data_IF_874099221452
#
_entry.id   IF_874099221452
#
_cell.length_a   1.000
_cell.length_b   1.000
_cell.length_c   1.000
_cell.angle_alpha   90.00
_cell.angle_beta   90.00
_cell.angle_gamma   90.00
#
_symmetry.space_group_name_H-M   'P 1'
#
loop_
_entity.id
_entity.type
_entity.pdbx_description
1 polymer ?
#
# COMPACT_ATOMS: atom_id res chain seq x y z
N UNK A 1 51.65 -50.02 30.91
CA UNK A 1 52.35 -50.56 32.12
C UNK A 1 52.44 -49.49 33.19
N UNK A 2 51.26 -50.96 34.00
CA UNK A 2 50.89 -50.60 35.65
C UNK A 2 49.77 -50.64 35.88
N UNK A 3 49.17 -51.97 35.99
CA UNK A 3 48.97 -53.00 37.32
C UNK A 3 47.61 -51.99 37.59
N UNK A 4 46.34 -53.05 38.08
CA UNK A 4 45.62 -52.96 38.65
C UNK A 4 45.62 -53.36 40.30
N UNK A 5 44.78 -53.16 40.77
CA UNK A 5 44.87 -53.96 42.61
C UNK A 5 43.80 -53.73 42.62
N UNK A 6 42.67 -54.99 43.19
CA UNK A 6 41.44 -54.33 43.74
C UNK A 6 41.20 -54.94 45.20
N UNK A 7 40.83 -53.86 46.11
CA UNK A 7 40.70 -54.56 47.28
C UNK A 7 39.14 -54.88 47.34
N UNK A 8 39.36 -55.83 47.65
CA UNK A 8 38.52 -56.84 48.76
C UNK A 8 37.66 -56.52 50.04
N UNK A 9 36.88 -56.21 50.45
CA UNK A 9 35.91 -55.93 51.81
C UNK A 9 34.87 -56.69 51.84
N UNK A 10 34.77 -57.84 52.85
CA UNK A 10 33.94 -58.63 53.42
C UNK A 10 32.79 -57.86 54.15
N UNK A 11 31.70 -58.78 54.20
CA UNK A 11 30.60 -58.32 54.78
C UNK A 11 30.40 -58.87 56.69
N UNK A 12 30.06 -57.89 57.69
CA UNK A 12 29.79 -57.78 58.58
C UNK A 12 28.35 -57.99 58.72
N UNK A 13 28.02 -59.06 59.15
CA UNK A 13 26.65 -59.55 59.57
C UNK A 13 26.17 -58.60 61.42
N UNK A 14 25.59 -58.29 61.13
CA UNK A 14 24.99 -57.74 62.63
C UNK A 14 23.53 -58.01 62.82
N UNK A 15 23.33 -59.16 63.31
CA UNK A 15 21.51 -58.95 63.33
C UNK A 15 21.18 -58.92 64.55
N UNK A 16 20.40 -57.26 64.55
CA UNK A 16 19.52 -57.27 65.70
C UNK A 16 18.21 -57.44 65.51
N UNK A 17 17.78 -57.76 66.78
CA UNK A 17 15.72 -58.49 66.77
C UNK A 17 15.16 -56.91 67.12
N UNK A 18 13.84 -57.11 66.31
CA UNK A 18 12.76 -56.77 66.72
C UNK A 18 12.55 -55.01 66.99
N UNK A 19 11.56 -54.70 66.87
CA UNK A 19 10.75 -53.58 66.79
C UNK A 19 9.16 -53.16 65.65
N UNK A 20 8.37 -54.14 65.35
CA UNK A 20 7.51 -53.77 64.48
C UNK A 20 7.05 -52.29 64.15
N UNK A 21 7.03 -51.83 63.08
CA UNK A 21 6.59 -50.15 63.04
C UNK A 21 5.90 -50.34 61.50
N UNK A 22 4.79 -49.97 60.83
CA UNK A 22 4.38 -50.01 59.53
C UNK A 22 4.99 -48.98 58.78
N UNK A 23 5.65 -50.19 57.96
CA UNK A 23 6.43 -49.34 56.69
C UNK A 23 5.35 -48.81 55.62
N UNK A 24 4.80 -47.42 55.69
CA UNK A 24 4.38 -46.46 54.77
C UNK A 24 5.68 -46.51 54.34
N UNK A 25 4.82 -47.00 52.87
CA UNK A 25 5.79 -46.47 51.65
C UNK A 25 6.22 -44.42 51.58
N UNK A 26 7.12 -44.10 51.63
CA UNK A 26 7.50 -43.00 51.28
C UNK A 26 6.59 -42.15 50.22
N UNK A 27 5.65 -41.16 50.88
CA UNK A 27 5.07 -40.60 49.55
C UNK A 27 6.04 -40.35 48.56
N UNK A 28 5.42 -40.59 47.30
CA UNK A 28 6.07 -40.86 45.82
C UNK A 28 6.42 -39.09 45.63
N UNK A 29 7.98 -38.61 45.59
CA UNK A 29 8.13 -37.55 44.79
C UNK A 29 7.60 -36.71 43.45
N UNK A 30 7.21 -35.76 44.16
CA UNK A 30 6.20 -34.74 43.06
C UNK A 30 7.36 -34.67 42.12
N UNK A 31 6.35 -35.18 40.42
CA UNK A 31 7.06 -34.89 39.04
C UNK A 31 6.78 -33.33 38.73
N UNK A 32 7.61 -32.94 37.95
CA UNK A 32 6.63 -31.31 37.76
C UNK A 32 5.67 -31.86 36.01
N UNK A 33 4.94 -30.93 36.34
CA UNK A 33 4.05 -30.81 34.91
C UNK A 33 4.92 -30.53 33.41
N UNK A 34 4.15 -30.88 32.64
CA UNK A 34 5.19 -30.58 31.58
C UNK A 34 4.24 -29.95 30.19
N UNK A 35 4.33 -28.56 29.54
CA UNK A 35 3.27 -28.62 28.40
C UNK A 35 3.25 -29.58 27.57
N UNK A 36 2.58 -29.56 26.76
CA UNK A 36 1.63 -30.32 25.39
C UNK A 36 1.80 -29.81 24.44
N UNK A 37 1.27 -28.63 24.40
CA UNK A 37 1.08 -27.67 23.12
C UNK A 37 2.12 -26.76 23.00
N UNK A 38 2.11 -26.46 21.48
CA UNK A 38 3.52 -25.93 20.89
C UNK A 38 3.80 -24.74 21.09
N UNK A 39 4.78 -24.00 20.56
CA UNK A 39 5.30 -23.24 21.10
C UNK A 39 5.40 -21.93 20.47
N UNK A 40 4.61 -21.50 19.29
CA UNK A 40 4.03 -20.90 18.17
C UNK A 40 2.45 -21.01 18.30
N UNK A 41 1.94 -19.76 17.90
CA UNK A 41 0.48 -20.17 17.16
C UNK A 41 0.50 -18.95 16.30
N UNK A 42 -0.69 -19.12 15.25
CA UNK A 42 -1.25 -17.82 14.13
C UNK A 42 -2.73 -17.82 14.28
N UNK A 43 -2.65 -16.42 14.52
CA UNK A 43 -4.18 -15.96 14.63
C UNK A 43 -4.45 -14.82 13.91
N UNK A 44 -5.55 -14.57 13.08
CA UNK A 44 -5.88 -13.55 12.28
C UNK A 44 -6.48 -11.83 13.43
N UNK A 45 -6.18 -11.18 12.73
CA UNK A 45 -5.96 -9.81 13.27
C UNK A 45 -7.44 -9.27 13.85
N UNK A 46 -7.71 -8.58 14.89
CA UNK A 46 -9.48 -8.28 15.10
C UNK A 46 -9.97 -9.12 15.82
N UNK A 47 -9.44 -10.11 16.44
CA UNK A 47 -9.68 -11.11 17.64
C UNK A 47 -9.08 -10.86 18.48
N UNK A 48 -9.57 -11.62 19.68
CA UNK A 48 -8.48 -12.18 21.20
C UNK A 48 -8.70 -12.85 21.54
N UNK A 49 -8.92 -14.12 20.82
CA UNK A 49 -8.67 -15.47 21.04
C UNK A 49 -7.48 -15.63 20.79
N UNK A 50 -6.38 -15.93 21.55
CA UNK A 50 -4.68 -15.89 20.84
C UNK A 50 -4.45 -17.48 20.92
N UNK A 51 -4.24 -18.30 21.92
CA UNK A 51 -3.76 -19.37 21.94
C UNK A 51 -4.29 -20.67 22.73
N UNK A 52 -4.51 -21.45 23.02
CA UNK A 52 -4.09 -22.46 24.03
C UNK A 52 -3.39 -23.66 24.72
N UNK A 53 -3.36 -23.11 25.70
CA UNK A 53 -1.74 -23.60 26.63
C UNK A 53 -2.55 -24.87 26.95
N UNK A 54 -1.99 -26.01 27.16
CA UNK A 54 -2.20 -27.45 27.66
C UNK A 54 -0.64 -28.14 28.22
N UNK A 55 -1.05 -29.26 28.75
CA UNK A 55 -0.11 -29.57 29.95
C UNK A 55 -0.63 -30.93 30.20
N UNK A 56 0.62 -32.14 30.82
CA UNK A 56 0.14 -32.69 31.41
C UNK A 56 1.05 -32.81 32.79
N UNK A 57 0.31 -34.12 33.96
CA UNK A 57 1.30 -34.14 35.03
C UNK A 57 1.64 -35.87 35.42
N UNK A 58 2.40 -36.05 35.48
CA UNK A 58 2.71 -37.33 35.40
C UNK A 58 1.98 -38.38 37.20
N UNK A 59 1.91 -37.20 38.33
CA UNK A 59 1.42 -37.49 39.43
C UNK A 59 0.10 -37.09 39.18
N UNK A 60 -0.83 -36.96 38.05
CA UNK A 60 -2.31 -36.47 38.18
C UNK A 60 -2.68 -35.24 38.88
N UNK A 61 -1.63 -34.11 38.89
CA UNK A 61 -1.87 -33.05 39.81
C UNK A 61 -3.06 -32.19 39.06
N UNK A 62 -4.12 -31.44 39.58
CA UNK A 62 -4.41 -30.54 39.31
C UNK A 62 -3.69 -29.19 38.50
N UNK A 63 -3.75 -28.50 37.46
CA UNK A 63 -2.82 -27.93 36.76
C UNK A 63 -3.50 -26.70 36.62
N UNK A 64 -2.37 -25.08 36.99
CA UNK A 64 -2.77 -23.82 36.63
C UNK A 64 -1.56 -23.18 35.82
N UNK A 65 -2.68 -22.29 35.08
CA UNK A 65 -1.83 -21.91 33.75
C UNK A 65 -1.44 -20.36 34.55
N UNK A 66 -0.55 -19.52 34.41
CA UNK A 66 -0.19 -18.19 34.24
C UNK A 66 0.74 -17.27 33.44
N UNK A 67 0.69 -16.30 32.98
CA UNK A 67 1.96 -15.43 32.52
C UNK A 67 2.79 -14.66 33.62
N UNK A 68 4.20 -15.83 33.01
CA UNK A 68 5.36 -15.74 34.00
C UNK A 68 6.41 -14.35 33.05
N UNK A 69 6.44 -13.80 31.82
CA UNK A 69 7.18 -12.47 31.69
C UNK A 69 6.79 -12.42 29.59
N UNK A 70 7.82 -12.44 29.03
CA UNK A 70 7.83 -12.39 27.88
C UNK A 70 7.97 -10.35 27.08
N UNK A 71 8.44 -10.15 26.37
CA UNK A 71 8.71 -8.72 25.63
C UNK A 71 7.02 -8.04 25.75
N UNK A 72 5.79 -9.22 25.26
CA UNK A 72 4.59 -9.20 25.18
C UNK A 72 3.49 -9.49 26.25
N UNK A 73 4.43 -9.46 27.24
CA UNK A 73 3.02 -9.95 28.09
C UNK A 73 2.29 -9.43 28.45
N UNK A 74 2.31 -7.72 28.73
CA UNK A 74 0.86 -7.05 29.25
C UNK A 74 0.00 -6.61 28.32
N UNK A 75 0.21 -7.97 26.89
CA UNK A 75 -0.81 -7.65 25.61
C UNK A 75 -2.33 -8.54 26.02
N UNK A 76 -1.51 -9.56 26.92
CA UNK A 76 -2.25 -10.95 26.91
C UNK A 76 -2.82 -10.90 28.64
N UNK A 77 -3.71 -11.71 28.43
CA UNK A 77 -4.11 -12.47 29.86
C UNK A 77 -4.60 -13.83 29.51
N UNK A 78 -4.60 -14.58 30.50
CA UNK A 78 -4.88 -15.95 30.88
C UNK A 78 -5.74 -16.49 31.95
N UNK A 79 -6.55 -17.38 31.73
CA UNK A 79 -6.85 -18.36 32.90
C UNK A 79 -6.70 -19.26 32.94
N UNK A 80 -6.75 -19.68 34.41
CA UNK A 80 -6.10 -21.12 35.06
C UNK A 80 -6.48 -21.81 34.68
N UNK A 81 -7.28 -22.38 32.92
CA UNK A 81 -7.32 -23.20 32.74
C UNK A 81 -6.54 -23.48 31.35
N UNK A 82 -5.53 -22.29 30.81
CA UNK A 82 -4.45 -21.68 29.93
C UNK A 82 -5.23 -21.63 28.57
N UNK A 83 -6.31 -20.76 28.83
CA UNK A 83 -6.64 -20.09 27.50
C UNK A 83 -6.24 -19.15 27.55
N UNK A 84 -5.54 -18.61 26.63
CA UNK A 84 -4.67 -16.76 26.15
C UNK A 84 -5.39 -16.23 25.34
N UNK A 85 -5.82 -15.08 25.94
CA UNK A 85 -6.24 -13.88 24.82
C UNK A 85 -5.53 -12.87 25.15
N UNK A 86 -5.99 -11.93 24.02
CA UNK A 86 -5.19 -10.45 23.65
C UNK A 86 -6.05 -9.82 24.86
N UNK A 87 -5.60 -9.25 25.40
CA UNK A 87 -6.46 -7.85 26.24
C UNK A 87 -6.70 -7.12 25.04
N UNK A 88 -6.52 -6.49 24.08
CA UNK A 88 -7.00 -5.63 22.90
C UNK A 88 -7.09 -6.59 21.86
N UNK A 89 -8.23 -6.40 20.91
CA UNK A 89 -7.89 -7.05 19.52
C UNK A 89 -6.71 -6.41 19.06
N UNK A 90 -5.39 -7.20 18.45
CA UNK A 90 -4.05 -7.13 17.40
C UNK A 90 -4.54 -6.34 16.21
N UNK A 91 -4.12 -5.27 15.96
CA UNK A 91 -4.40 -4.67 14.60
C UNK A 91 -2.82 -5.27 13.91
N UNK A 92 -2.96 -5.86 12.93
CA UNK A 92 -1.96 -5.79 11.37
C UNK A 92 -1.22 -4.84 11.10
N UNK A 93 -1.85 -4.16 10.87
CA UNK A 93 -1.72 -2.93 10.01
C UNK A 93 -0.91 -1.80 11.09
N UNK A 94 -1.17 -1.57 11.99
CA UNK A 94 -0.71 -1.12 13.36
C UNK A 94 -0.31 -2.38 14.62
N UNK A 95 0.86 -2.86 14.08
CA UNK A 95 1.60 -3.86 15.85
C UNK A 95 1.45 -3.37 17.22
N UNK A 96 1.06 -3.97 17.54
CA UNK A 96 1.48 -3.72 18.93
C UNK A 96 2.39 -4.21 19.86
N UNK A 97 2.73 -5.13 19.25
CA UNK A 97 4.40 -6.01 19.60
C UNK A 97 5.14 -4.89 20.17
N UNK A 98 6.19 -5.87 20.76
CA UNK A 98 7.10 -4.80 21.22
C UNK A 98 8.54 -4.36 20.52
N UNK A 99 8.87 -4.94 19.25
CA UNK A 99 9.14 -4.38 18.28
C UNK A 99 8.89 -4.19 16.55
N UNK A 100 7.57 -4.79 16.92
CA UNK A 100 6.78 -4.20 16.16
C UNK A 100 6.72 -4.86 14.53
N UNK A 101 7.28 -6.19 14.26
CA UNK A 101 7.01 -7.71 13.30
C UNK A 101 5.70 -8.19 13.33
N UNK A 102 4.70 -8.42 14.16
CA UNK A 102 3.40 -8.74 14.48
C UNK A 102 4.02 -10.68 14.70
N UNK A 103 4.88 -10.52 15.88
CA UNK A 103 5.09 -12.23 16.65
C UNK A 103 4.98 -11.09 18.33
N UNK A 104 4.14 -11.50 18.66
CA UNK A 104 3.97 -11.61 20.04
C UNK A 104 4.61 -12.62 20.92
N UNK A 105 5.67 -11.85 21.69
CA UNK A 105 6.40 -12.88 22.39
C UNK A 105 5.89 -13.09 24.30
N UNK A 106 5.44 -14.26 24.11
CA UNK A 106 4.72 -14.44 25.95
C UNK A 106 5.59 -15.36 26.39
N UNK A 107 5.91 -15.39 27.69
CA UNK A 107 6.73 -16.91 28.50
C UNK A 107 5.01 -17.30 29.57
N UNK A 108 4.33 -18.89 29.43
CA UNK A 108 3.85 -18.87 29.85
C UNK A 108 4.30 -20.08 31.23
N UNK A 109 3.67 -20.06 32.60
CA UNK A 109 3.64 -20.62 33.21
C UNK A 109 2.81 -22.08 33.74
N UNK A 110 3.11 -23.67 33.83
CA UNK A 110 1.87 -24.16 34.34
C UNK A 110 2.50 -24.93 35.61
N UNK A 111 1.39 -24.71 37.05
CA UNK A 111 2.04 -25.33 38.37
C UNK A 111 1.17 -26.27 38.59
N UNK A 112 1.29 -27.01 39.16
CA UNK A 112 0.76 -28.28 39.94
C UNK A 112 0.70 -27.62 41.48
N UNK A 113 1.03 -26.56 41.79
CA UNK A 113 0.76 -26.43 43.12
C UNK A 113 1.96 -26.52 44.30
N UNK A 114 3.00 -27.90 43.78
CA UNK A 114 4.42 -28.23 44.20
C UNK A 114 5.68 -27.77 43.06
N UNK A 115 5.61 -27.93 42.00
CA UNK A 115 6.61 -27.62 41.19
C UNK A 115 5.75 -27.28 39.67
N UNK A 116 6.41 -25.71 39.06
CA UNK A 116 6.23 -25.19 37.71
C UNK A 116 7.65 -25.57 36.86
N UNK A 117 6.54 -25.12 35.59
CA UNK A 117 7.39 -25.45 34.62
C UNK A 117 6.80 -24.04 33.96
N UNK A 118 8.11 -23.65 32.64
CA UNK A 118 7.92 -22.47 31.99
C UNK A 118 8.01 -22.32 30.29
N UNK A 119 7.26 -21.95 29.67
CA UNK A 119 6.92 -22.15 28.35
C UNK A 119 7.26 -20.48 27.40
N UNK A 120 8.33 -20.34 26.34
CA UNK A 120 8.14 -19.47 25.82
C UNK A 120 7.19 -19.80 24.49
N UNK A 121 6.45 -18.78 24.25
CA UNK A 121 5.50 -19.29 23.01
C UNK A 121 5.16 -17.94 22.03
N UNK A 122 5.60 -18.03 20.87
CA UNK A 122 4.94 -16.76 19.74
C UNK A 122 3.96 -16.65 19.50
N UNK A 123 3.14 -15.55 19.17
CA UNK A 123 1.61 -15.83 18.55
C UNK A 123 1.99 -14.75 17.21
N UNK A 124 1.87 -15.23 16.15
CA UNK A 124 1.64 -14.25 14.83
C UNK A 124 0.24 -13.69 14.37
N UNK A 125 0.76 -12.72 14.45
CA UNK A 125 -0.69 -11.53 13.96
C UNK A 125 -0.66 -11.85 12.13
N UNK A 126 -1.50 -12.27 12.04
CA UNK A 126 -1.89 -12.59 9.84
C UNK A 126 -2.70 -11.46 9.82
N UNK A 127 -2.44 -10.41 8.68
CA UNK A 127 -3.58 -9.45 8.30
C UNK A 127 -4.92 -10.26 7.86
N UNK A 128 -5.85 -9.57 7.71
CA UNK A 128 -7.38 -9.46 7.55
C UNK A 128 -7.70 -9.16 6.37
N UNK A 129 -8.28 -8.67 5.23
CA UNK A 129 -9.15 -7.76 4.51
C UNK A 129 -10.36 -7.38 5.68
N UNK A 130 -9.81 -5.86 6.24
CA UNK A 130 -10.52 -5.42 7.32
C UNK A 130 -11.34 -4.74 6.18
N UNK A 131 -12.56 -4.46 6.43
CA UNK A 131 -13.87 -4.05 5.91
C UNK A 131 -14.11 -3.65 4.23
N UNK A 132 -12.95 -4.58 3.77
CA UNK A 132 -13.43 -4.28 2.46
C UNK A 132 -13.56 -5.29 1.57
N UNK A 133 -15.19 -4.85 1.11
CA UNK A 133 -15.68 -6.04 0.22
C UNK A 133 -15.31 -4.96 -1.34
N UNK A 134 -14.97 -5.90 -2.15
CA UNK A 134 -14.90 -5.66 -3.71
C UNK A 134 -16.19 -6.60 -4.14
N UNK A 135 -17.39 -5.52 -4.79
CA UNK A 135 -18.21 -6.01 -5.62
C UNK A 135 -18.45 -5.55 -7.30
N UNK A 136 -18.50 -6.61 -7.75
CA UNK A 136 -18.43 -6.81 -9.37
C UNK A 136 -19.98 -5.90 -9.53
N UNK A 137 -19.53 -4.74 -10.01
CA UNK A 137 -20.72 -3.59 -10.47
C UNK A 137 -21.62 -3.64 -12.02
N UNK A 138 -20.20 -4.18 -12.66
CA UNK A 138 -20.69 -4.19 -14.07
C UNK A 138 -19.74 -4.88 -14.41
N UNK A 139 -20.07 -5.47 -16.11
CA UNK A 139 -19.05 -5.70 -17.14
C UNK A 139 -19.22 -5.73 -18.52
N UNK A 140 -18.79 -6.12 -19.40
CA UNK A 140 -18.72 -6.13 -21.62
C UNK A 140 -17.87 -4.57 -21.18
N UNK A 141 -16.83 -4.09 -20.72
CA UNK A 141 -16.49 -2.82 -21.01
C UNK A 141 -15.36 -3.61 -22.09
N UNK A 142 -14.98 -3.23 -22.37
CA UNK A 142 -13.31 -3.19 -23.53
C UNK A 142 -12.40 -2.28 -23.35
N UNK A 143 -10.99 -2.95 -22.41
CA UNK A 143 -10.15 -1.69 -22.29
C UNK A 143 -10.43 -0.74 -21.21
N UNK A 144 -11.29 -0.73 -19.83
CA UNK A 144 -11.79 -0.02 -19.33
C UNK A 144 -10.63 0.58 -18.25
N UNK A 145 -10.21 2.30 -18.90
CA UNK A 145 -9.08 2.73 -18.21
C UNK A 145 -9.16 3.76 -17.63
N UNK A 146 -10.47 4.20 -16.89
CA UNK A 146 -10.95 5.20 -15.81
C UNK A 146 -12.61 5.17 -15.99
N UNK A 147 -12.79 5.73 -14.92
CA UNK A 147 -14.10 5.69 -14.22
C UNK A 147 -14.51 7.58 -13.53
N UNK A 148 -14.96 8.45 -14.08
CA UNK A 148 -15.24 9.16 -13.89
C UNK A 148 -16.72 9.36 -12.96
N UNK A 149 -16.79 10.81 -11.98
CA UNK A 149 -18.04 10.74 -11.62
C UNK A 149 -18.53 11.80 -12.20
N UNK A 150 -19.93 11.59 -12.03
CA UNK A 150 -21.04 12.55 -12.78
C UNK A 150 -21.43 14.04 -10.93
N UNK A 151 -21.04 14.63 -11.36
CA UNK A 151 -21.77 15.80 -9.93
C UNK A 151 -23.00 15.71 -9.76
N UNK A 152 -23.85 15.55 -9.18
CA UNK A 152 -25.04 15.44 -8.16
C UNK A 152 -26.03 14.31 -9.14
N UNK A 153 -25.24 13.00 -9.66
CA UNK A 153 -25.55 11.85 -10.24
C UNK A 153 -24.98 10.93 -9.63
N UNK A 154 -26.04 9.40 -9.16
CA UNK A 154 -24.87 7.99 -8.73
C UNK A 154 -24.32 7.53 -9.99
N UNK A 155 -24.62 7.81 -11.12
CA UNK A 155 -24.10 7.00 -12.59
C UNK A 155 -22.86 7.85 -12.41
N UNK A 156 -21.83 7.25 -13.36
CA UNK A 156 -20.91 7.14 -13.51
C UNK A 156 -20.22 7.24 -15.00
N UNK A 157 -18.99 7.49 -15.54
CA UNK A 157 -18.50 7.34 -16.67
C UNK A 157 -17.59 6.57 -16.68
N UNK A 158 -17.74 5.70 -17.62
CA UNK A 158 -16.34 4.60 -18.08
C UNK A 158 -15.98 4.95 -19.19
N UNK A 159 -14.69 4.78 -18.95
CA UNK A 159 -13.31 5.54 -20.32
C UNK A 159 -12.94 4.42 -20.63
N UNK A 160 -13.32 3.83 -22.24
CA UNK A 160 -12.70 2.77 -22.39
C UNK A 160 -11.39 3.86 -23.69
N UNK A 161 -10.32 2.92 -23.61
CA UNK A 161 -9.06 3.23 -24.28
C UNK A 161 -8.91 3.12 -25.21
N UNK A 162 -10.32 2.75 -26.03
CA UNK A 162 -10.57 3.04 -27.53
C UNK A 162 -11.53 4.49 -28.51
N UNK A 163 -11.47 5.15 -27.05
CA UNK A 163 -12.62 6.17 -27.31
C UNK A 163 -14.01 6.13 -26.91
N UNK A 164 -14.41 4.97 -26.56
CA UNK A 164 -15.85 5.09 -25.53
C UNK A 164 -16.08 5.37 -24.60
N UNK A 165 -16.94 6.76 -24.33
CA UNK A 165 -17.10 7.12 -23.11
C UNK A 165 -19.02 6.48 -22.35
N UNK A 166 -19.25 5.73 -21.95
CA UNK A 166 -20.35 4.70 -21.37
C UNK A 166 -20.88 5.98 -20.37
N UNK A 167 -22.10 5.92 -19.85
CA UNK A 167 -22.27 6.56 -19.00
C UNK A 167 -23.26 5.14 -18.04
N UNK A 168 -22.68 4.92 -17.27
CA UNK A 168 -22.97 3.14 -16.41
C UNK A 168 -23.60 3.79 -15.03
N UNK A 169 -24.66 3.03 -15.18
CA UNK A 169 -25.32 2.89 -13.19
C UNK A 169 -25.06 1.35 -12.39
N UNK A 170 -24.60 2.19 -11.73
CA UNK A 170 -24.05 0.93 -10.63
C UNK A 170 -25.16 0.27 -10.12
N UNK A 171 -26.04 0.60 -9.76
CA UNK A 171 -27.35 -0.16 -8.89
C UNK A 171 -28.08 -0.73 -10.34
N UNK A 172 -28.12 -1.09 -11.44
CA UNK A 172 -29.17 -1.54 -12.58
C UNK A 172 -27.60 -2.03 -13.12
N UNK A 173 -26.75 -1.86 -13.64
CA UNK A 173 -25.81 -2.57 -14.28
C UNK A 173 -26.09 -1.76 -15.86
N UNK A 174 -27.32 -0.93 -16.12
CA UNK A 174 -27.26 -0.48 -17.12
C UNK A 174 -26.03 0.45 -17.90
N UNK A 175 -25.81 0.81 -19.10
CA UNK A 175 -25.05 1.64 -19.92
C UNK A 175 -25.12 2.43 -21.26
N UNK A 176 -25.18 3.71 -21.28
CA UNK A 176 -25.63 4.00 -22.76
C UNK A 176 -24.45 4.66 -23.22
N UNK A 177 -23.90 4.37 -24.53
CA UNK A 177 -22.92 5.09 -25.08
C UNK A 177 -22.85 6.50 -25.27
N UNK A 178 -22.05 7.40 -24.87
CA UNK A 178 -22.56 9.33 -24.38
C UNK A 178 -21.68 9.85 -25.81
N UNK A 179 -20.25 9.03 -25.62
CA UNK A 179 -19.29 9.56 -26.86
C UNK A 179 -18.67 8.03 -27.09
N UNK A 180 -18.17 8.19 -28.28
CA UNK A 180 -17.65 7.58 -29.88
C UNK A 180 -16.22 8.40 -30.36
N UNK A 181 -14.80 8.58 -29.31
CA UNK A 181 -14.07 8.90 -30.12
C UNK A 181 -13.20 8.40 -31.26
N UNK A 182 -13.30 8.82 -32.34
CA UNK A 182 -12.59 7.60 -33.74
C UNK A 182 -11.25 8.37 -33.88
N UNK A 183 -11.04 9.91 -33.38
CA UNK A 183 -9.86 10.27 -34.05
C UNK A 183 -8.21 10.24 -33.25
N UNK A 184 -7.81 9.07 -32.53
CA UNK A 184 -7.37 9.36 -31.04
C UNK A 184 -5.99 7.41 -31.99
N UNK A 185 -5.18 7.80 -31.61
CA UNK A 185 -4.03 7.07 -31.27
C UNK A 185 -4.05 5.79 -30.14
N UNK A 186 -4.53 4.43 -30.54
CA UNK A 186 -4.71 3.01 -29.51
C UNK A 186 -3.09 2.48 -29.28
N UNK A 187 -2.11 2.79 -29.91
CA UNK A 187 -0.56 2.24 -29.76
C UNK A 187 -0.15 2.24 -28.24
N UNK A 188 0.37 0.99 -28.13
CA UNK A 188 1.12 1.05 -26.59
C UNK A 188 0.30 1.05 -25.45
N UNK A 189 0.78 2.67 -24.84
CA UNK A 189 -0.55 3.29 -23.57
C UNK A 189 -1.03 4.30 -24.32
N UNK A 190 -1.12 4.57 -25.78
CA UNK A 190 -2.11 5.76 -26.41
C UNK A 190 -3.28 5.60 -26.17
N UNK A 191 -4.57 6.27 -25.74
CA UNK A 191 -6.07 6.47 -26.14
C UNK A 191 -6.86 7.60 -25.74
N UNK A 192 -7.75 6.76 -25.24
CA UNK A 192 -8.51 8.17 -24.20
C UNK A 192 -8.34 7.69 -23.05
N UNK A 193 -7.67 8.72 -22.18
CA UNK A 193 -7.18 8.22 -21.05
C UNK A 193 -7.46 8.78 -20.28
N UNK A 194 -8.16 9.71 -19.66
CA UNK A 194 -9.11 10.59 -18.71
C UNK A 194 -10.08 11.30 -18.97
N UNK A 195 -11.00 11.59 -18.16
CA UNK A 195 -12.10 12.56 -18.06
C UNK A 195 -12.37 13.20 -16.80
N UNK A 196 -13.24 14.36 -17.33
CA UNK A 196 -13.35 15.12 -16.43
C UNK A 196 -14.73 16.17 -16.38
N UNK A 197 -16.09 15.83 -15.88
CA UNK A 197 -17.29 16.44 -16.25
C UNK A 197 -16.73 18.07 -15.72
N UNK A 198 -17.31 18.90 -16.35
CA UNK A 198 -17.35 20.29 -15.26
C UNK A 198 -18.63 20.01 -14.00
N UNK A 199 -18.14 20.77 -13.06
CA UNK A 199 -18.60 21.27 -12.00
C UNK A 199 -20.13 21.62 -11.97
N UNK A 200 -20.58 22.08 -13.48
CA UNK A 200 -21.88 22.87 -13.30
C UNK A 200 -22.63 21.45 -14.77
N UNK A 201 -21.98 20.11 -14.73
CA UNK A 201 -22.38 19.55 -15.60
C UNK A 201 -23.80 18.89 -15.69
N UNK A 202 -24.58 18.96 -14.84
CA UNK A 202 -25.74 18.68 -15.19
C UNK A 202 -26.78 19.35 -15.93
N UNK A 203 -26.25 20.74 -16.03
CA UNK A 203 -27.00 22.03 -16.79
C UNK A 203 -26.06 21.70 -18.04
N UNK A 204 -25.36 22.29 -18.02
CA UNK A 204 -24.38 22.54 -19.79
C UNK A 204 -23.68 21.40 -19.79
N UNK A 205 -23.58 20.35 -19.60
CA UNK A 205 -23.66 18.77 -20.38
C UNK A 205 -21.92 19.30 -20.91
N UNK A 206 -21.31 19.80 -20.31
CA UNK A 206 -19.45 20.09 -20.60
C UNK A 206 -18.81 19.19 -19.81
N UNK A 207 -17.85 18.53 -20.87
CA UNK A 207 -16.96 17.33 -19.70
C UNK A 207 -15.41 17.83 -20.66
N UNK A 208 -13.97 17.64 -20.03
CA UNK A 208 -12.71 17.44 -20.25
C UNK A 208 -12.62 15.66 -20.66
N UNK A 209 -11.99 15.47 -21.89
CA UNK A 209 -11.01 14.14 -22.00
C UNK A 209 -9.83 14.61 -22.25
N UNK A 210 -8.59 13.89 -22.28
CA UNK A 210 -7.47 13.75 -22.26
C UNK A 210 -6.79 12.55 -23.13
N UNK A 211 -6.43 12.79 -24.19
CA UNK A 211 -6.61 11.84 -25.54
C UNK A 211 -5.27 12.11 -26.35
N UNK A 212 -4.52 10.43 -26.28
CA UNK A 212 -3.63 10.76 -27.58
C UNK A 212 -3.97 11.23 -28.85
N UNK A 213 -3.76 12.24 -29.54
CA UNK A 213 -4.30 12.29 -31.22
C UNK A 213 -3.53 11.54 -31.83
N UNK A 214 -4.16 11.39 -33.25
CA UNK A 214 -3.60 10.14 -33.96
C UNK A 214 -2.35 10.63 -35.17
N UNK A 215 -1.46 12.05 -34.37
CA UNK A 215 -0.05 12.29 -34.60
C UNK A 215 0.53 11.93 -33.56
N UNK A 216 0.20 11.74 -32.34
CA UNK A 216 0.74 11.30 -31.16
C UNK A 216 0.48 12.31 -29.93
N UNK A 217 -0.06 13.39 -30.35
CA UNK A 217 0.03 14.52 -29.57
C UNK A 217 -0.87 14.11 -27.89
N UNK A 218 -0.85 14.46 -27.09
CA UNK A 218 -1.45 13.98 -25.78
C UNK A 218 -2.40 15.72 -26.01
N UNK A 219 -3.68 15.04 -25.91
CA UNK A 219 -4.84 16.78 -26.08
C UNK A 219 -5.43 16.72 -24.78
N UNK A 220 -5.60 17.87 -24.19
CA UNK A 220 -7.04 18.45 -23.42
C UNK A 220 -7.72 18.56 -24.34
N UNK A 221 -8.93 18.01 -24.40
CA UNK A 221 -10.11 18.56 -25.59
C UNK A 221 -11.44 18.74 -24.32
N UNK A 222 -12.33 19.52 -24.95
CA UNK A 222 -13.61 20.27 -24.59
C UNK A 222 -14.84 19.63 -25.27
N UNK A 223 -15.50 18.76 -24.77
CA UNK A 223 -16.57 18.10 -25.31
C UNK A 223 -17.95 18.62 -24.85
N UNK A 224 -19.20 18.30 -25.41
CA UNK A 224 -20.49 19.04 -24.74
C UNK A 224 -21.63 17.49 -24.98
N UNK A 225 -21.76 17.26 -24.74
CA UNK A 225 -22.64 16.12 -24.43
C UNK A 225 -24.13 16.19 -25.00
N UNK A 226 -24.73 15.40 -25.72
CA UNK A 226 -26.33 15.51 -26.13
C UNK A 226 -26.65 16.41 -27.88
N UNK A 227 -25.85 16.97 -28.25
CA UNK A 227 -25.59 17.29 -29.92
C UNK A 227 -24.99 16.59 -30.78
N UNK A 228 -25.93 16.91 -31.55
CA UNK A 228 -25.34 16.24 -33.07
C UNK A 228 -24.13 16.44 -33.14
N UNK A 229 -23.10 15.33 -33.80
CA UNK A 229 -22.34 15.13 -33.77
C UNK A 229 -20.90 15.21 -32.43
N UNK A 230 -21.43 15.16 -31.21
CA UNK A 230 -21.00 15.40 -30.10
C UNK A 230 -19.47 14.56 -30.12
N UNK A 231 -19.59 13.68 -30.88
CA UNK A 231 -17.85 12.94 -30.33
C UNK A 231 -16.89 13.47 -31.36
N UNK A 232 -17.53 14.38 -32.19
CA UNK A 232 -16.44 14.48 -33.93
C UNK A 232 -16.13 16.14 -33.52
N UNK A 233 -17.12 16.73 -32.89
CA UNK A 233 -17.46 18.45 -32.25
C UNK A 233 -16.65 18.43 -30.85
N UNK A 234 -15.78 18.62 -30.43
CA UNK A 234 -14.85 19.40 -29.57
C UNK A 234 -13.98 20.45 -29.69
N UNK A 235 -13.32 21.46 -28.90
CA UNK A 235 -12.23 22.03 -28.78
C UNK A 235 -10.88 21.71 -27.78
N UNK A 236 -10.06 21.80 -28.51
CA UNK A 236 -8.82 21.80 -28.15
C UNK A 236 -8.21 22.82 -27.50
N UNK A 237 -8.37 22.51 -25.65
CA UNK A 237 -7.80 23.33 -24.80
C UNK A 237 -6.41 23.29 -25.05
N UNK A 238 -5.69 21.88 -24.78
CA UNK A 238 -4.15 21.80 -25.06
C UNK A 238 -3.74 20.97 -26.07
N UNK A 239 -2.59 21.16 -27.00
CA UNK A 239 -2.36 20.58 -27.73
C UNK A 239 -0.77 20.34 -27.61
N UNK A 240 -0.58 19.06 -26.45
CA UNK A 240 0.91 19.28 -26.19
C UNK A 240 1.81 18.10 -27.06
N UNK A 241 2.84 18.25 -28.02
CA UNK A 241 3.71 17.35 -28.40
C UNK A 241 4.28 16.21 -27.17
N UNK A 242 4.45 15.36 -28.45
CA UNK A 242 4.86 13.84 -27.32
C UNK A 242 5.08 13.23 -28.66
N UNK A 243 6.25 13.63 -28.91
CA UNK A 243 7.52 13.08 -30.18
C UNK A 243 7.99 11.64 -29.92
N UNK A 244 7.90 10.67 -30.50
CA UNK A 244 8.76 9.46 -30.45
C UNK A 244 8.29 8.10 -29.71
N UNK A 245 8.14 8.06 -28.96
CA UNK A 245 7.59 7.33 -27.85
C UNK A 245 5.85 7.00 -27.89
N UNK A 246 5.27 5.72 -27.59
CA UNK A 246 3.52 5.79 -27.21
C UNK A 246 3.76 5.26 -25.76
N UNK A 247 4.45 5.42 -25.00
CA UNK A 247 4.62 5.40 -23.63
C UNK A 247 4.82 6.76 -22.93
N UNK A 248 4.24 6.64 -21.43
CA UNK A 248 4.27 7.51 -20.35
C UNK A 248 3.45 8.92 -20.90
N UNK A 249 2.30 8.59 -21.41
CA UNK A 249 1.31 9.61 -21.81
C UNK A 249 0.65 10.54 -20.29
N UNK A 250 0.53 9.56 -19.42
CA UNK A 250 -0.01 10.50 -18.24
C UNK A 250 -1.52 10.23 -18.08
N UNK A 251 -2.14 11.18 -18.36
CA UNK A 251 -3.60 11.16 -18.76
C UNK A 251 -5.09 11.33 -17.85
N UNK A 252 -4.61 11.58 -16.51
CA UNK A 252 -5.41 11.74 -15.45
C UNK A 252 -5.54 13.63 -15.69
N UNK A 253 -7.10 13.94 -15.47
CA UNK A 253 -7.73 15.12 -15.33
C UNK A 253 -8.63 15.12 -14.20
N UNK A 254 -8.75 16.25 -13.74
CA UNK A 254 -9.56 16.55 -12.25
C UNK A 254 -9.82 18.21 -12.47
N UNK A 255 -10.45 18.59 -11.65
CA UNK A 255 -11.09 20.09 -10.96
C UNK A 255 -10.19 19.61 -9.59
N UNK A 256 -9.65 20.84 -9.26
CA UNK A 256 -8.78 21.15 -7.92
C UNK A 256 -10.23 22.09 -6.97
N UNK A 257 -9.75 21.89 -5.78
CA UNK A 257 -11.06 22.64 -4.84
C UNK A 257 -10.40 24.41 -4.82
N UNK A 258 -9.64 24.40 -5.82
CA UNK A 258 -9.26 26.07 -6.14
C UNK A 258 -10.10 26.11 -7.49
N UNK A 259 -11.13 25.57 -7.84
CA UNK A 259 -11.95 25.69 -8.80
C UNK A 259 -10.78 25.65 -10.63
N UNK A 260 -10.05 25.37 -10.29
CA UNK A 260 -8.64 25.42 -11.43
C UNK A 260 -8.88 23.43 -11.82
N UNK A 261 -8.16 23.34 -13.16
CA UNK A 261 -8.61 21.76 -13.71
C UNK A 261 -6.65 21.93 -13.99
N UNK A 262 -6.37 20.20 -13.08
CA UNK A 262 -5.20 19.88 -13.31
C UNK A 262 -4.84 18.56 -14.14
N UNK A 263 -4.11 18.31 -14.91
CA UNK A 263 -3.90 17.57 -15.73
C UNK A 263 -2.45 16.88 -15.70
N UNK A 264 -2.27 15.81 -15.97
CA UNK A 264 -1.27 14.91 -15.55
C UNK A 264 -0.73 14.53 -16.77
N UNK A 265 0.38 14.63 -17.09
CA UNK A 265 1.22 14.49 -18.58
C UNK A 265 2.50 13.62 -18.01
N UNK A 266 2.78 12.58 -18.46
CA UNK A 266 4.17 11.79 -18.94
C UNK A 266 5.28 12.93 -19.31
N UNK A 267 6.49 12.06 -19.18
CA UNK A 267 7.76 12.65 -19.62
C UNK A 267 8.24 12.19 -20.84
N UNK A 268 7.09 11.82 -21.82
CA UNK A 268 7.31 11.62 -23.17
C UNK A 268 8.06 10.12 -23.59
N UNK A 269 8.06 9.04 -22.59
CA UNK A 269 8.26 7.79 -22.62
C UNK A 269 10.10 7.76 -23.34
N UNK A 270 10.22 6.47 -23.22
CA UNK A 270 11.57 5.82 -23.20
C UNK A 270 11.87 5.55 -22.12
N UNK A 271 13.56 4.85 -21.88
CA UNK A 271 13.93 4.31 -20.48
C UNK A 271 14.69 5.30 -20.46
N UNK A 272 14.58 6.06 -19.06
CA UNK A 272 15.39 7.12 -18.14
C UNK A 272 14.82 8.29 -18.52
N UNK A 273 13.83 9.06 -19.24
CA UNK A 273 13.59 10.14 -19.95
C UNK A 273 14.84 11.05 -20.41
N UNK A 274 15.13 10.08 -21.41
CA UNK A 274 16.24 10.62 -22.59
C UNK A 274 16.14 11.73 -22.79
N UNK A 275 15.73 12.50 -23.19
CA UNK A 275 15.06 14.31 -23.60
C UNK A 275 15.34 14.85 -22.47
N UNK A 276 15.31 14.32 -20.95
CA UNK A 276 15.16 15.36 -20.15
C UNK A 276 13.76 16.33 -19.65
N UNK A 277 12.73 15.71 -20.55
CA UNK A 277 11.61 16.64 -20.40
C UNK A 277 10.75 16.69 -18.66
N UNK A 278 11.26 15.52 -17.74
CA UNK A 278 10.55 15.93 -16.61
C UNK A 278 11.19 17.43 -15.76
N UNK A 279 12.44 17.53 -16.06
CA UNK A 279 12.94 18.61 -15.38
C UNK A 279 13.22 20.02 -16.35
N UNK A 280 12.79 19.95 -17.80
CA UNK A 280 12.47 20.81 -18.56
C UNK A 280 11.56 21.91 -18.33
N UNK A 281 11.46 23.13 -18.12
CA UNK A 281 10.20 24.02 -17.76
C UNK A 281 9.78 24.62 -18.78
N UNK A 282 10.50 24.35 -20.09
CA UNK A 282 10.24 24.69 -21.49
C UNK A 282 8.74 23.79 -22.33
N UNK A 283 8.27 22.53 -21.48
CA UNK A 283 7.87 21.55 -22.07
C UNK A 283 6.91 21.11 -20.91
N UNK A 284 5.73 20.66 -21.82
CA UNK A 284 4.75 19.94 -20.52
C UNK A 284 4.67 18.86 -20.36
N UNK A 285 5.71 18.09 -20.95
CA UNK A 285 5.80 16.76 -20.51
C UNK A 285 6.52 16.46 -19.08
N UNK A 286 5.85 15.61 -18.64
CA UNK A 286 6.69 15.19 -16.90
C UNK A 286 6.44 16.20 -15.58
N UNK A 287 4.86 16.50 -15.85
CA UNK A 287 4.47 17.43 -15.82
C UNK A 287 2.76 17.37 -14.86
N UNK A 288 2.53 17.74 -14.14
CA UNK A 288 0.90 18.62 -13.35
C UNK A 288 0.67 19.87 -13.96
N UNK A 289 -0.19 20.12 -14.84
CA UNK A 289 -0.09 21.12 -16.06
C UNK A 289 -1.75 21.69 -14.69
N UNK A 290 -2.06 23.16 -14.72
CA UNK A 290 -3.04 22.98 -14.00
C UNK A 290 -3.37 25.08 -14.98
N UNK A 291 -4.63 24.36 -15.16
CA UNK A 291 -5.51 26.28 -16.01
C UNK A 291 -6.60 26.38 -14.97
N UNK A 292 -6.85 27.78 -15.47
CA UNK A 292 -8.47 28.05 -15.04
C UNK A 292 -9.38 28.19 -16.64
N UNK A 293 -10.11 27.81 -15.74
CA UNK A 293 -11.54 28.11 -16.89
C UNK A 293 -12.34 29.34 -16.99
N UNK A 294 -12.91 30.08 -17.99
CA UNK A 294 -13.22 31.45 -17.69
C UNK A 294 -14.57 31.38 -18.08
N UNK A 295 -15.26 32.28 -17.62
CA UNK A 295 -16.83 32.57 -17.54
C UNK A 295 -17.06 32.51 -18.71
N UNK A 296 -18.30 31.37 -18.46
CA UNK A 296 -19.11 30.43 -19.37
C UNK A 296 -18.20 29.78 -20.32
N UNK A 297 -17.25 29.15 -19.93
CA UNK A 297 -16.60 27.95 -19.67
C UNK A 297 -16.23 27.59 -21.00
N UNK A 298 -15.33 28.53 -22.04
CA UNK A 298 -15.05 28.18 -23.37
C UNK A 298 -13.78 28.99 -23.44
N UNK A 299 -13.36 29.40 -22.35
CA UNK A 299 -11.95 29.87 -22.98
C UNK A 299 -10.86 29.68 -21.78
N UNK A 300 -9.87 29.75 -21.80
CA UNK A 300 -8.34 28.65 -20.50
C UNK A 300 -7.67 29.14 -21.46
N UNK A 301 -6.88 29.65 -19.49
CA UNK A 301 -5.76 30.58 -19.61
C UNK A 301 -4.72 29.60 -18.62
N UNK A 302 -3.63 29.65 -18.22
CA UNK A 302 -2.58 29.17 -17.31
C UNK A 302 -3.72 29.60 -15.97
N UNK A 303 -3.89 28.78 -15.20
CA UNK A 303 -4.10 29.13 -13.75
C UNK A 303 -3.64 30.32 -12.92
N UNK A 304 -3.71 31.20 -12.05
CA UNK A 304 -3.41 32.34 -11.42
C UNK A 304 -2.53 31.51 -10.33
N UNK A 305 -1.32 31.86 -9.95
CA UNK A 305 -0.34 31.20 -9.06
C UNK A 305 0.44 30.26 -9.38
N UNK A 306 0.49 29.97 -10.79
CA UNK A 306 1.47 28.64 -11.33
C UNK A 306 2.56 29.23 -10.93
N UNK A 307 3.58 28.70 -10.95
CA UNK A 307 5.50 28.95 -10.82
C UNK A 307 5.64 29.95 -11.91
N UNK A 308 5.97 29.47 -12.95
CA UNK A 308 5.71 30.50 -14.23
C UNK A 308 5.28 31.25 -15.13
N UNK A 309 4.39 31.46 -14.54
CA UNK A 309 2.84 32.72 -14.82
C UNK A 309 3.56 34.04 -15.41
N UNK A 310 4.88 34.16 -14.59
CA UNK A 310 5.48 35.47 -15.00
C UNK A 310 6.58 35.31 -15.84
N UNK A 311 6.90 34.23 -16.80
CA UNK A 311 7.61 33.37 -17.34
C UNK A 311 8.91 32.69 -16.08
N UNK A 312 10.34 32.33 -17.19
CA UNK A 312 10.89 31.68 -16.25
C UNK A 312 10.68 29.86 -16.98
N UNK A 313 9.84 30.05 -17.92
CA UNK A 313 9.33 28.50 -18.04
C UNK A 313 7.95 28.35 -18.46
N UNK A 314 6.95 27.34 -19.05
CA UNK A 314 5.75 27.00 -19.87
C UNK A 314 4.59 27.28 -18.38
N UNK A 315 4.09 28.43 -18.58
CA UNK A 315 2.64 29.13 -17.73
C UNK A 315 1.96 28.31 -16.89
N UNK A 316 1.67 27.03 -17.78
CA UNK A 316 0.64 26.28 -17.41
C UNK A 316 1.38 25.30 -16.42
N UNK A 317 2.42 24.62 -16.29
CA UNK A 317 2.91 24.21 -15.08
C UNK A 317 2.95 24.47 -13.98
N UNK A 318 2.02 23.86 -13.08
CA UNK A 318 2.08 23.24 -11.39
C UNK A 318 3.07 23.11 -10.40
N UNK A 319 3.81 21.50 -11.25
CA UNK A 319 4.65 20.87 -10.46
C UNK A 319 5.63 20.47 -11.57
N UNK A 320 6.54 19.58 -11.48
CA UNK A 320 7.02 19.31 -12.41
C UNK A 320 8.28 18.14 -11.32
N UNK A 321 8.86 17.21 -12.77
CA UNK A 321 10.28 16.07 -12.47
C UNK A 321 9.17 15.11 -12.01
N UNK A 322 8.30 14.58 -12.92
CA UNK A 322 7.47 13.62 -13.16
C UNK A 322 7.67 12.14 -14.10
N UNK A 323 7.67 11.22 -13.83
CA UNK A 323 7.82 10.22 -14.76
C UNK A 323 6.77 9.64 -15.91
N UNK A 324 5.82 9.40 -15.16
CA UNK A 324 4.21 8.84 -15.97
C UNK A 324 3.12 9.14 -14.92
N UNK A 325 2.60 10.44 -14.46
CA UNK A 325 1.92 10.43 -13.73
C UNK A 325 0.20 10.12 -13.64
N UNK A 326 0.09 8.67 -14.09
CA UNK A 326 -0.90 8.15 -14.70
C UNK A 326 -2.17 8.46 -14.39
N UNK A 327 -2.08 8.16 -12.74
CA UNK A 327 -3.69 8.46 -11.98
C UNK A 327 -3.14 9.70 -10.48
N UNK A 328 -3.86 10.44 -10.42
CA UNK A 328 -4.14 11.26 -9.05
C UNK A 328 -5.97 11.42 -8.57
N UNK A 329 -5.54 11.74 -7.12
CA UNK A 329 -6.78 12.39 -6.83
C UNK A 329 -6.70 13.31 -6.05
N UNK A 330 -7.73 14.04 -5.41
CA UNK A 330 -7.82 15.23 -4.57
C UNK A 330 -8.37 14.63 -3.26
N UNK A 331 -7.72 14.99 -1.85
CA UNK A 331 -8.10 14.56 -0.47
C UNK A 331 -7.70 16.17 -0.10
N UNK A 332 -8.87 16.53 0.30
CA UNK A 332 -9.03 18.25 0.19
C UNK A 332 -8.25 18.92 -0.42
N UNK A 333 -7.50 19.83 0.01
CA UNK A 333 -6.56 20.59 -0.52
C UNK A 333 -5.59 19.62 -1.17
N UNK A 334 -5.11 18.44 -0.71
CA UNK A 334 -3.61 17.50 -1.10
C UNK A 334 -4.28 16.95 -3.04
N UNK A 335 -3.20 16.72 -3.59
CA UNK A 335 -2.97 16.49 -4.68
C UNK A 335 -2.43 15.40 -4.80
N UNK A 336 -2.82 14.28 -4.73
CA UNK A 336 -2.27 12.64 -4.43
C UNK A 336 -1.57 12.15 -5.98
N UNK A 337 -0.22 11.97 -6.40
CA UNK A 337 -0.35 11.43 -7.47
C UNK A 337 0.49 10.22 -7.73
N UNK A 338 -0.15 9.69 -7.75
CA UNK A 338 0.64 8.03 -8.23
C UNK A 338 1.59 8.11 -9.56
N UNK A 339 2.86 8.34 -9.92
CA UNK A 339 3.69 8.53 -10.84
C UNK A 339 4.45 7.08 -10.61
N UNK A 340 4.45 6.38 -12.04
CA UNK A 340 4.90 5.07 -12.33
C UNK A 340 6.18 5.16 -12.46
N UNK A 341 7.15 4.51 -11.51
CA UNK A 341 8.51 3.87 -11.55
C UNK A 341 9.07 3.48 -12.75
N UNK A 342 10.31 3.49 -12.85
CA UNK A 342 11.21 3.10 -14.34
C UNK A 342 11.52 1.77 -13.80
N UNK A 343 11.28 0.74 -12.36
CA UNK A 343 11.83 -0.70 -12.80
C UNK A 343 12.43 -0.74 -11.17
N UNK A 344 12.67 0.14 -10.02
CA UNK A 344 12.66 -0.56 -8.91
C UNK A 344 11.71 0.36 -7.71
N UNK A 345 11.34 1.40 -7.91
CA UNK A 345 10.27 2.16 -6.94
C UNK A 345 9.17 2.99 -7.71
N UNK A 346 7.50 2.05 -6.98
CA UNK A 346 6.61 2.66 -7.04
C UNK A 346 6.81 3.97 -6.09
N UNK A 347 5.85 5.11 -6.44
CA UNK A 347 5.32 6.31 -5.67
C UNK A 347 4.52 7.18 -5.55
N UNK A 348 3.62 7.69 -4.71
CA UNK A 348 3.05 8.44 -4.35
C UNK A 348 3.25 9.81 -3.97
N UNK A 349 3.06 10.98 -4.96
CA UNK A 349 3.91 12.08 -4.68
C UNK A 349 2.64 13.11 -4.24
N UNK A 350 2.96 14.24 -3.29
CA UNK A 350 1.58 14.81 -2.42
C UNK A 350 2.00 16.62 -2.77
N UNK A 351 0.70 17.09 -3.59
CA UNK A 351 1.28 18.98 -3.38
C UNK A 351 0.06 19.19 -3.20
N UNK A 352 0.18 20.50 -2.38
CA UNK A 352 -0.97 20.82 -2.22
C UNK A 352 -1.46 22.26 -3.02
N UNK A 353 -2.69 22.69 -3.48
CA UNK A 353 -2.93 23.37 -4.72
C UNK A 353 -2.43 24.57 -4.09
N UNK A 354 -1.88 25.27 -2.76
CA UNK A 354 -1.00 26.28 -2.27
C UNK A 354 0.63 26.18 -2.13
N UNK A 355 1.22 25.17 -3.21
CA UNK A 355 2.66 24.77 -3.19
C UNK A 355 2.89 24.90 -4.53
N UNK A 356 2.92 25.38 -5.55
CA UNK A 356 2.93 25.27 -6.87
C UNK A 356 4.76 25.34 -6.80
N UNK A 357 5.17 24.36 -8.00
CA UNK A 357 6.30 24.47 -7.98
C UNK A 357 7.24 23.42 -7.41
N UNK A 358 6.53 22.59 -7.28
CA UNK A 358 7.38 21.43 -6.46
C UNK A 358 8.04 21.05 -7.65
N UNK A 359 9.37 20.29 -7.58
CA UNK A 359 10.15 19.28 -8.15
C UNK A 359 10.51 17.97 -7.78
N UNK A 360 9.48 16.64 -8.19
CA UNK A 360 9.63 15.59 -7.44
C UNK A 360 10.83 14.81 -7.97
N UNK A 361 11.66 15.34 -8.84
CA UNK A 361 12.88 14.60 -8.98
C UNK A 361 13.15 14.12 -9.51
N UNK A 362 12.32 12.77 -10.92
CA UNK A 362 12.41 12.83 -11.89
C UNK A 362 13.08 13.49 -12.84
N UNK A 363 14.56 13.29 -13.38
CA UNK A 363 15.30 11.44 -13.53
C UNK A 363 16.03 11.01 -12.81
N UNK A 364 16.60 12.66 -11.75
CA UNK A 364 17.71 12.44 -10.60
C UNK A 364 17.61 11.14 -9.70
N UNK A 365 16.46 10.94 -9.64
CA UNK A 365 15.25 10.33 -8.78
C UNK A 365 15.07 9.13 -9.12
N UNK A 366 14.50 7.90 -8.55
CA UNK A 366 13.11 7.28 -8.61
C UNK A 366 12.88 6.96 -7.18
N UNK A 367 12.00 7.03 -6.76
CA UNK A 367 11.51 7.28 -5.53
C UNK A 367 12.38 8.28 -4.35
N UNK A 368 13.25 7.60 -3.76
CA UNK A 368 13.91 8.45 -2.52
C UNK A 368 15.75 8.06 -3.37
N UNK A 369 15.96 7.11 -4.13
CA UNK A 369 17.06 6.37 -4.53
C UNK A 369 17.53 7.29 -5.66
N UNK A 370 18.91 7.51 -5.78
CA UNK A 370 19.25 8.11 -7.59
C UNK A 370 19.45 7.18 -8.25
N UNK A 371 18.86 7.53 -9.36
CA UNK A 371 18.70 6.96 -10.62
C UNK A 371 19.85 7.48 -11.58
N UNK A 372 19.88 8.76 -11.89
CA UNK A 372 20.61 9.06 -12.86
C UNK A 372 21.10 10.91 -13.23
N UNK A 373 21.91 10.85 -12.91
CA UNK A 373 23.35 12.18 -13.11
C UNK A 373 23.03 12.54 -11.70
N UNK A 374 23.66 14.08 -11.54
CA UNK A 374 23.52 14.55 -10.01
C UNK A 374 22.56 15.19 -9.54
N UNK A 375 21.41 14.89 -8.64
CA UNK A 375 20.04 15.42 -8.10
C UNK A 375 20.54 17.36 -7.85
N UNK A 376 20.04 17.98 -7.97
CA UNK A 376 20.27 19.05 -7.58
C UNK A 376 19.42 19.41 -5.82
N UNK A 377 20.00 21.00 -5.87
CA UNK A 377 19.17 20.86 -4.41
C UNK A 377 17.93 21.47 -4.55
N UNK A 378 17.06 21.07 -3.02
CA UNK A 378 15.46 21.29 -3.37
C UNK A 378 14.42 20.63 -3.80
N UNK A 379 14.36 19.00 -4.28
CA UNK A 379 13.81 18.15 -4.72
C UNK A 379 12.62 17.88 -3.61
N UNK A 380 11.46 17.73 -4.33
CA UNK A 380 10.39 17.19 -3.16
C UNK A 380 10.48 15.58 -2.96
N UNK A 381 10.43 14.82 -2.04
CA UNK A 381 10.48 13.46 -1.71
C UNK A 381 8.91 13.00 -1.82
N UNK A 382 8.81 11.92 -2.51
CA UNK A 382 7.45 11.30 -2.44
C UNK A 382 6.48 10.77 -1.02
N UNK A 383 5.82 10.97 -0.91
CA UNK A 383 4.94 11.02 0.07
C UNK A 383 5.08 9.63 0.68
N UNK A 384 5.10 8.78 -0.13
CA UNK A 384 5.09 7.24 0.08
C UNK A 384 5.35 6.54 -1.56
N UNK A 385 6.72 5.94 -1.00
CA UNK A 385 7.51 4.63 -1.67
C UNK A 385 7.69 3.18 -1.80
N UNK A 386 7.58 2.40 -2.62
CA UNK A 386 7.21 1.08 -2.44
C UNK A 386 8.68 0.49 -3.62
N UNK A 387 9.40 -0.43 -2.86
CA UNK A 387 9.81 -1.16 -4.12
C UNK A 387 9.55 -2.14 -4.93
N UNK A 388 9.43 -2.23 -6.45
CA UNK A 388 9.00 -3.29 -7.30
C UNK A 388 9.79 -4.42 -6.71
N UNK A 389 9.13 -5.11 -6.57
CA UNK A 389 8.78 -6.71 -6.31
C UNK A 389 9.33 -7.52 -7.67
N UNK A 390 10.89 -8.13 -8.57
CA UNK A 390 10.86 -8.44 -9.36
C UNK A 390 9.97 -9.70 -9.41
N UNK A 391 8.99 -9.59 -10.44
CA UNK A 391 7.77 -10.90 -10.67
C UNK A 391 8.46 -12.17 -10.96
N UNK A 392 9.54 -12.61 -10.35
CA UNK A 392 10.43 -13.85 -10.53
C UNK A 392 10.13 -14.98 -9.60
N UNK A 393 9.49 -14.40 -8.16
CA UNK A 393 9.05 -15.46 -7.28
C UNK A 393 7.69 -14.94 -6.73
N UNK A 394 6.54 -15.60 -7.16
CA UNK A 394 5.24 -15.37 -6.77
C UNK A 394 5.05 -15.79 -5.01
N UNK A 395 6.29 -16.02 -4.65
CA UNK A 395 5.91 -15.80 -2.89
C UNK A 395 7.34 -15.12 -2.29
N UNK A 396 7.89 -14.41 -2.89
CA UNK A 396 8.18 -13.04 -2.37
C UNK A 396 7.26 -12.00 -1.91
N UNK A 397 6.30 -12.00 -1.01
CA UNK A 397 5.48 -11.14 -0.78
C UNK A 397 6.32 -10.06 -0.55
N UNK A 398 6.52 -8.86 -0.77
CA UNK A 398 6.97 -7.67 -0.26
C UNK A 398 6.36 -7.70 1.07
N UNK A 399 6.83 -7.75 2.20
CA UNK A 399 6.52 -7.62 2.96
C UNK A 399 6.59 -6.06 3.87
N UNK A 400 5.41 -5.36 3.77
CA UNK A 400 5.52 -3.99 4.89
C UNK A 400 6.25 -3.11 4.55
N UNK A 401 5.57 -2.22 3.49
CA UNK A 401 5.30 -0.72 3.65
C UNK A 401 3.91 -0.32 3.98
N UNK A 402 3.55 -0.25 4.80
CA UNK A 402 2.53 0.90 5.47
C UNK A 402 3.24 2.26 5.84
N UNK A 403 3.05 3.29 4.96
CA UNK A 403 3.45 4.36 5.70
C UNK A 403 3.24 4.50 7.13
N UNK A 404 4.49 4.40 8.18
CA UNK A 404 4.49 4.50 9.19
C UNK A 404 3.94 6.43 9.80
N UNK A 405 3.52 6.95 10.75
CA UNK A 405 3.35 7.84 10.54
C UNK A 405 4.91 8.40 11.18
N UNK A 406 5.38 9.86 10.67
CA UNK A 406 6.90 10.48 10.71
C UNK A 406 6.82 10.44 12.42
N UNK A 407 7.77 10.07 13.55
CA UNK A 407 8.01 9.88 14.64
C UNK A 407 10.00 10.02 14.17
N UNK A 408 10.37 11.09 14.05
CA UNK A 408 11.80 11.39 13.57
C UNK A 408 12.83 10.36 13.53
N UNK A 409 12.96 9.16 13.11
CA UNK A 409 14.46 8.06 13.06
C UNK A 409 14.65 8.48 11.46
N UNK A 410 16.15 8.17 11.21
CA UNK A 410 16.75 8.39 10.07
C UNK A 410 16.00 6.75 8.77
N UNK A 411 16.37 6.64 7.98
CA UNK A 411 16.00 5.32 6.92
C UNK A 411 16.84 4.38 7.24
N UNK A 412 16.13 3.51 7.28
CA UNK A 412 17.42 2.21 7.68
C UNK A 412 16.76 1.87 6.07
N UNK A 413 18.09 1.36 5.62
CA UNK A 413 17.93 0.36 4.35
C UNK A 413 17.26 -1.25 4.54
N UNK A 414 15.72 -1.38 4.58
CA UNK A 414 15.56 -2.47 4.27
C UNK A 414 15.37 -3.19 2.78
N UNK A 415 16.84 -4.36 3.21
CA UNK A 415 16.57 -5.35 2.07
C UNK A 415 15.88 -6.40 1.94
N UNK A 416 15.51 -6.32 0.63
CA UNK A 416 14.34 -7.62 0.64
C UNK A 416 15.16 -9.25 1.07
N UNK A 417 14.79 -9.55 2.38
CA UNK A 417 15.36 -10.72 2.91
C UNK A 417 15.01 -11.88 1.93
N UNK A 418 16.58 -12.25 1.48
CA UNK A 418 16.37 -14.08 0.45
C UNK A 418 16.50 -14.78 1.32
N UNK A 419 15.56 -14.96 2.00
CA UNK A 419 15.45 -16.33 2.70
C UNK A 419 14.86 -17.65 2.45
N UNK A 420 15.36 -18.17 1.12
CA UNK A 420 14.62 -19.64 0.70
C UNK A 420 14.56 -20.70 2.04
N UNK A 421 13.18 -20.90 2.17
CA UNK A 421 12.17 -22.19 2.32
C UNK A 421 12.25 -23.25 2.03
N UNK A 422 13.11 -24.16 2.19
CA UNK A 422 13.64 -25.40 1.84
C UNK A 422 12.16 -26.67 2.14
#
# INVERSE_FOLDING_TARGET
MRKRVPLLLTPLLLASCGGGSGGGTPPAANAPPGFTSLQTASVTENGTAAYQATATDPDGNALTFSIDGGADAGRFAITGAGALSFSAAPDFDLPGDADGDNVYAVVLRVSDGQASVTQAVNITVTNSREGISVVRVGTGFNQPLYVAAIPGDSRVYVVEKGGNVYRFDPATGSRTLVLDITDISTSGERGLLGLAPYPDHATSQRLFAVATATNGNVQVRRYMLGQPNSSTSYDTVLDIPHPGFDNHNGGWIGYGPDGHVYVAVGDGGGGGDPNNNAQNRNVQLGKILRFAVGAGGNSYAPAPGNPFISGGGDPYIFALGLRNPFRASFSGSTLLIGDVGQGAIEEIDAVTTAQPGLNFGWRFLEGTQPYSGTAPAGLTPPAWSRRECDGTDERRRCADDLPRPRRGVQPHDQACDSRSVE
#
